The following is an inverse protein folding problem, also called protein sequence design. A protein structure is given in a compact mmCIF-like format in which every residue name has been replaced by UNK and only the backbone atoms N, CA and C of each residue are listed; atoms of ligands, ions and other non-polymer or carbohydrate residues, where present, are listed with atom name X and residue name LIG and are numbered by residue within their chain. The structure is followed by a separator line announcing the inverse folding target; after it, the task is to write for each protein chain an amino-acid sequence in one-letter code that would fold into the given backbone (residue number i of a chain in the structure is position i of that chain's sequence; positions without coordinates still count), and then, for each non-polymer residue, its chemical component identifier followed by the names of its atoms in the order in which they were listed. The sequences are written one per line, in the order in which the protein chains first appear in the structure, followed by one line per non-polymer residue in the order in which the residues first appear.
data_IF_931167301693
#
_entry.id   IF_931167301693
#
_cell.length_a   1.000
_cell.length_b   1.000
_cell.length_c   1.000
_cell.angle_alpha   90.00
_cell.angle_beta   90.00
_cell.angle_gamma   90.00
#
_symmetry.space_group_name_H-M   'P 1'
#
loop_
_entity.id
_entity.type
_entity.pdbx_description
1 polymer ?
#
# COMPACT_ATOMS: atom_id res chain seq x y z
N UNK A 1 24.71 0.82 -9.83
CA UNK A 1 23.66 0.04 -8.86
C UNK A 1 22.31 -0.51 -10.19
N UNK A 2 22.07 -1.62 -9.75
CA UNK A 2 20.77 -2.08 -10.29
C UNK A 2 19.78 -1.43 -9.95
N UNK A 3 18.66 -0.90 -10.63
CA UNK A 3 17.18 -0.21 -10.12
C UNK A 3 16.41 -0.90 -9.00
N UNK A 4 16.04 -0.50 -8.34
CA UNK A 4 14.77 -0.84 -7.61
C UNK A 4 13.57 -1.35 -8.33
N UNK A 5 13.72 -2.90 -8.36
CA UNK A 5 12.49 -3.54 -9.49
C UNK A 5 11.88 -4.50 -8.44
N UNK A 6 10.42 -3.77 -8.26
CA UNK A 6 9.29 -4.84 -7.45
C UNK A 6 8.83 -6.02 -8.14
N UNK A 7 8.08 -6.96 -7.53
CA UNK A 7 7.59 -8.19 -8.43
C UNK A 7 5.72 -7.27 -8.68
N UNK A 8 5.29 -7.63 -9.92
CA UNK A 8 3.85 -7.56 -9.83
C UNK A 8 3.19 -8.44 -9.15
N UNK A 9 1.98 -8.34 -8.33
CA UNK A 9 1.23 -9.10 -7.77
C UNK A 9 0.56 -9.77 -7.97
N UNK A 10 0.47 -11.08 -7.75
CA UNK A 10 0.08 -12.53 -8.24
C UNK A 10 -1.52 -12.60 -8.39
N UNK A 11 -1.95 -13.36 -9.27
CA UNK A 11 -3.49 -13.61 -9.49
C UNK A 11 -3.90 -13.59 -8.85
N UNK A 12 -3.83 -14.71 -7.65
CA UNK A 12 -4.23 -14.85 -6.20
C UNK A 12 -4.61 -13.47 -5.03
N UNK A 13 -3.84 -12.53 -5.62
CA UNK A 13 -4.00 -11.45 -4.46
C UNK A 13 -5.80 -10.91 -4.22
N UNK A 14 -6.14 -11.56 -3.22
CA UNK A 14 -7.32 -10.93 -2.32
C UNK A 14 -8.21 -12.00 -2.13
N UNK A 15 -7.68 -13.43 -2.59
CA UNK A 15 -8.22 -14.82 -1.99
C UNK A 15 -7.75 -14.78 -0.28
N UNK A 16 -8.88 -16.10 0.26
CA UNK A 16 -9.05 -15.56 1.78
C UNK A 16 -8.64 -16.44 2.46
N UNK A 17 -7.74 -16.68 3.63
CA UNK A 17 -7.17 -17.76 4.27
C UNK A 17 -8.14 -18.36 4.87
N UNK A 18 -7.76 -20.18 4.80
CA UNK A 18 -8.55 -21.20 4.99
C UNK A 18 -9.08 -20.99 6.32
N UNK A 19 -8.35 -20.61 7.33
CA UNK A 19 -8.52 -20.47 8.37
C UNK A 19 -9.80 -19.33 9.35
N UNK A 20 -10.53 -18.09 8.11
CA UNK A 20 -11.01 -17.44 8.33
C UNK A 20 -12.57 -17.87 7.50
N UNK A 21 -12.14 -18.71 6.34
CA UNK A 21 -13.18 -19.39 5.76
C UNK A 21 -14.41 -20.28 6.81
N UNK A 22 -13.64 -20.87 7.74
CA UNK A 22 -14.53 -21.76 8.77
C UNK A 22 -15.29 -20.83 9.68
N UNK A 23 -15.06 -19.33 10.21
CA UNK A 23 -15.49 -18.38 11.17
C UNK A 23 -16.88 -18.01 10.42
N UNK A 24 -17.16 -18.38 9.51
CA UNK A 24 -17.99 -17.72 8.30
C UNK A 24 -19.39 -18.66 8.12
N UNK A 25 -20.76 -17.12 7.91
CA UNK A 25 -21.95 -17.95 7.92
C UNK A 25 -21.86 -19.01 6.68
N UNK A 26 -22.33 -20.26 7.14
CA UNK A 26 -22.74 -21.18 6.18
C UNK A 26 -23.71 -20.96 5.03
N UNK A 27 -22.83 -21.06 3.80
CA UNK A 27 -23.64 -20.77 2.72
C UNK A 27 -24.23 -22.01 2.22
N UNK A 28 -25.56 -21.66 1.43
CA UNK A 28 -26.09 -23.08 1.17
C UNK A 28 -25.77 -23.10 -0.69
N UNK A 29 -24.57 -21.98 -1.39
CA UNK A 29 -24.63 -22.00 -2.64
C UNK A 29 -23.28 -22.96 -3.18
N UNK A 30 -23.87 -23.47 -4.33
CA UNK A 30 -21.84 -24.06 -4.71
C UNK A 30 -20.96 -23.07 -4.91
N UNK A 31 -19.83 -23.36 -4.75
CA UNK A 31 -18.52 -22.25 -5.34
C UNK A 31 -18.87 -21.56 -6.54
N UNK A 32 -19.24 -21.94 -7.78
CA UNK A 32 -19.74 -21.60 -9.18
C UNK A 32 -20.78 -20.34 -8.67
N UNK A 33 -21.89 -21.12 -7.87
CA UNK A 33 -22.90 -19.99 -7.93
C UNK A 33 -22.60 -18.92 -7.19
N UNK A 34 -21.69 -19.07 -6.40
CA UNK A 34 -21.14 -17.76 -5.22
C UNK A 34 -20.44 -16.83 -6.03
N UNK A 35 -19.36 -17.57 -7.02
CA UNK A 35 -18.85 -17.01 -7.76
C UNK A 35 -18.98 -15.80 -8.82
N UNK A 36 -20.58 -16.35 -9.60
CA UNK A 36 -21.26 -15.88 -10.30
C UNK A 36 -21.82 -14.78 -9.60
N UNK A 37 -22.83 -14.72 -8.57
CA UNK A 37 -23.54 -13.75 -7.97
C UNK A 37 -22.19 -12.49 -7.49
N UNK A 38 -20.86 -13.00 -6.75
CA UNK A 38 -20.25 -12.11 -6.79
C UNK A 38 -19.59 -11.20 -8.14
N UNK A 39 -19.63 -11.28 -9.33
CA UNK A 39 -19.17 -11.27 -10.50
C UNK A 39 -20.58 -10.32 -10.79
N UNK A 40 -21.65 -10.59 -10.67
CA UNK A 40 -22.67 -9.80 -11.10
C UNK A 40 -22.49 -8.85 -10.23
N UNK A 41 -22.36 -9.09 -9.02
CA UNK A 41 -22.06 -7.69 -7.73
C UNK A 41 -20.83 -6.32 -8.03
N UNK A 42 -19.99 -6.86 -9.08
CA UNK A 42 -18.92 -6.41 -9.21
C UNK A 42 -19.79 -5.34 -10.86
N UNK A 43 -20.14 -6.21 -11.38
CA UNK A 43 -20.92 -5.28 -12.53
C UNK A 43 -21.76 -4.40 -11.89
N UNK A 44 -22.12 -3.87 -10.47
CA UNK A 44 -22.96 -3.43 -10.23
C UNK A 44 -24.24 -3.68 -9.87
N UNK A 45 -24.83 -4.91 -10.31
CA UNK A 45 -26.16 -5.51 -9.88
C UNK A 45 -26.35 -5.56 -8.38
N UNK A 46 -27.81 -4.53 -8.36
CA UNK A 46 -28.34 -5.11 -6.90
C UNK A 46 -28.28 -6.75 -6.86
N UNK A 47 -28.52 -6.77 -4.84
CA UNK A 47 -28.74 -8.20 -4.76
C UNK A 47 -30.23 -8.86 -4.97
N UNK A 48 -31.02 -7.94 -5.03
CA UNK A 48 -32.57 -8.49 -5.31
C UNK A 48 -32.67 -9.40 -6.90
N UNK A 49 -31.96 -8.56 -7.79
CA UNK A 49 -31.33 -8.78 -9.34
C UNK A 49 -30.94 -9.93 -9.82
N UNK A 50 -29.77 -9.88 -8.58
CA UNK A 50 -28.84 -10.96 -8.63
C UNK A 50 -29.66 -12.51 -8.40
N UNK A 51 -30.18 -12.36 -6.98
CA UNK A 51 -31.20 -13.68 -6.91
C UNK A 51 -31.94 -14.02 -7.87
N UNK A 52 -32.39 -12.86 -8.35
CA UNK A 52 -33.50 -12.98 -9.71
C UNK A 52 -32.73 -13.90 -11.05
N UNK A 53 -31.89 -13.45 -11.08
CA UNK A 53 -31.08 -13.55 -12.33
C UNK A 53 -30.54 -15.51 -12.85
N UNK A 54 -30.11 -15.66 -11.32
CA UNK A 54 -29.35 -16.58 -10.72
C UNK A 54 -30.71 -17.73 -10.45
N UNK A 55 -31.94 -17.17 -9.99
CA UNK A 55 -33.15 -18.57 -9.69
C UNK A 55 -32.38 -18.66 -8.07
N UNK A 56 -31.64 -17.70 -7.33
CA UNK A 56 -30.86 -18.39 -6.17
C UNK A 56 -31.92 -17.71 -4.84
N UNK A 57 -31.95 -18.17 -3.89
CA UNK A 57 -32.54 -17.42 -2.00
C UNK A 57 -31.87 -16.37 -2.37
N UNK A 58 -32.23 -15.09 -2.31
CA UNK A 58 -32.03 -13.51 -2.03
C UNK A 58 -30.97 -13.94 -0.75
N UNK A 59 -31.08 -14.69 0.24
CA UNK A 59 -30.78 -14.45 1.72
C UNK A 59 -29.34 -15.41 1.18
N UNK A 60 -29.22 -15.67 0.71
CA UNK A 60 -27.74 -17.26 0.39
C UNK A 60 -27.17 -15.72 -0.60
N UNK A 61 -27.47 -15.19 -1.84
CA UNK A 61 -26.96 -14.40 -2.06
C UNK A 61 -26.70 -13.55 -1.39
N UNK A 62 -27.18 -12.53 -0.57
CA UNK A 62 -26.73 -11.57 0.75
C UNK A 62 -25.50 -12.46 1.75
N UNK A 63 -25.48 -13.24 2.07
CA UNK A 63 -24.48 -14.08 2.73
C UNK A 63 -23.75 -14.27 1.89
N UNK A 64 -23.54 -14.89 0.30
CA UNK A 64 -22.38 -15.02 -0.43
C UNK A 64 -21.75 -13.53 -0.56
N UNK A 65 -22.46 -12.04 -0.90
CA UNK A 65 -22.34 -10.64 -0.94
C UNK A 65 -21.08 -10.45 0.25
N UNK A 66 -21.95 -10.45 1.09
CA UNK A 66 -21.18 -9.87 3.06
C UNK A 66 -19.91 -10.59 2.60
N UNK A 67 -19.66 -11.66 2.08
CA UNK A 67 -18.43 -12.65 2.43
C UNK A 67 -17.10 -11.90 1.28
N UNK A 68 -17.91 -10.92 0.20
CA UNK A 68 -16.55 -10.09 -0.38
C UNK A 68 -15.81 -9.65 0.48
N UNK A 69 -14.81 -9.83 0.57
CA UNK A 69 -13.81 -8.99 0.67
C UNK A 69 -13.17 -8.35 -0.03
N UNK A 70 -12.70 -6.97 0.76
CA UNK A 70 -11.80 -5.96 -0.53
C UNK A 70 -10.52 -6.93 -0.28
N UNK A 71 -9.79 -7.05 -1.15
CA UNK A 71 -8.59 -8.13 -1.44
C UNK A 71 -7.54 -8.20 -0.84
N UNK A 72 -7.51 -8.94 0.34
CA UNK A 72 -6.16 -9.14 1.20
C UNK A 72 -5.10 -9.32 0.26
N UNK A 73 -4.07 -8.61 0.62
CA UNK A 73 -2.51 -8.30 0.12
C UNK A 73 -2.17 -9.90 0.67
N UNK A 74 -1.36 -10.23 -0.72
CA UNK A 74 -0.57 -11.69 -0.62
C UNK A 74 0.62 -11.39 1.10
N UNK A 75 1.33 -12.40 1.09
CA UNK A 75 2.40 -12.22 2.13
C UNK A 75 3.91 -11.42 1.63
N UNK A 76 3.98 -11.42 0.08
CA UNK A 76 4.65 -10.49 -1.20
C UNK A 76 4.37 -8.68 -0.38
N UNK A 77 3.17 -8.36 0.25
CA UNK A 77 2.84 -6.97 0.63
C UNK A 77 3.10 -6.65 2.12
N UNK A 78 3.88 -5.56 2.03
CA UNK A 78 3.37 -5.05 3.38
C UNK A 78 2.89 -3.69 3.29
N UNK A 79 1.74 -3.71 4.31
CA UNK A 79 1.11 -2.28 4.30
C UNK A 79 1.97 -1.68 5.31
N UNK A 80 2.41 -0.52 4.44
CA UNK A 80 2.85 0.81 5.08
C UNK A 80 1.60 2.05 5.58
N UNK A 81 1.86 2.54 6.97
CA UNK A 81 1.17 3.32 6.85
C UNK A 81 1.45 4.84 6.89
N UNK A 82 1.11 5.91 5.98
CA UNK A 82 1.61 7.03 5.60
C UNK A 82 0.86 8.33 6.47
N UNK A 83 1.78 9.26 6.17
CA UNK A 83 0.70 10.40 6.55
C UNK A 83 -0.20 10.57 4.76
N UNK A 84 -0.93 11.51 5.78
CA UNK A 84 -1.96 12.44 4.50
C UNK A 84 -1.22 13.15 3.37
N UNK A 85 -0.01 13.72 3.75
CA UNK A 85 0.69 14.12 3.30
C UNK A 85 1.51 13.54 1.73
N UNK A 86 1.91 12.43 2.36
CA UNK A 86 2.80 11.91 2.03
C UNK A 86 1.72 10.88 0.64
N UNK A 87 0.45 10.44 0.98
CA UNK A 87 -0.21 10.05 0.37
C UNK A 87 -0.48 10.83 -0.87
N UNK A 88 -1.00 12.33 -0.37
CA UNK A 88 -1.36 13.22 -1.48
C UNK A 88 -0.13 13.21 -2.60
N UNK A 89 0.94 13.36 -2.12
CA UNK A 89 2.16 13.50 -2.82
C UNK A 89 1.96 12.59 -3.72
N UNK A 90 2.03 11.01 -3.40
CA UNK A 90 1.90 9.84 -3.82
C UNK A 90 0.91 9.82 -5.12
N UNK A 91 -0.33 9.68 -5.03
CA UNK A 91 -1.30 10.38 -5.56
C UNK A 91 -1.04 11.63 -7.23
N UNK A 92 -0.10 12.53 -6.45
CA UNK A 92 0.06 13.66 -7.54
C UNK A 92 1.06 13.22 -8.58
N UNK A 93 2.23 12.34 -8.01
CA UNK A 93 3.19 12.09 -8.64
C UNK A 93 3.09 10.77 -9.50
N UNK A 94 1.65 10.30 -10.11
CA UNK A 94 1.32 9.41 -10.43
C UNK A 94 0.63 9.33 -12.32
N UNK A 95 1.54 8.53 -12.66
CA UNK A 95 1.09 8.93 -13.72
C UNK A 95 -0.05 8.24 -14.56
N UNK A 96 -0.95 8.96 -14.94
CA UNK A 96 -2.02 8.37 -15.78
C UNK A 96 -2.67 7.37 -15.07
N UNK A 97 -2.97 6.19 -15.79
CA UNK A 97 -3.72 4.93 -14.94
C UNK A 97 -2.65 4.17 -14.40
N UNK A 98 -1.65 4.70 -13.84
CA UNK A 98 -0.39 3.67 -13.23
C UNK A 98 -0.89 3.48 -12.22
N UNK A 99 -0.57 1.84 -11.63
CA UNK A 99 -1.06 1.48 -10.54
C UNK A 99 -0.86 1.43 -9.82
N UNK A 100 -0.88 2.28 -8.45
CA UNK A 100 0.22 2.70 -6.80
C UNK A 100 0.90 2.22 -6.40
N UNK A 101 1.67 0.95 -6.58
CA UNK A 101 2.71 0.15 -6.65
C UNK A 101 3.88 0.33 -7.89
N UNK A 102 3.80 0.84 -8.61
CA UNK A 102 4.63 1.30 -9.63
C UNK A 102 4.94 2.22 -9.30
N UNK A 103 4.13 3.36 -9.38
CA UNK A 103 4.07 4.64 -8.70
C UNK A 103 5.67 4.49 -7.58
N UNK A 104 5.42 4.07 -6.62
CA UNK A 104 5.89 3.82 -5.19
C UNK A 104 7.65 3.23 -5.56
N UNK A 105 7.31 2.02 -6.86
CA UNK A 105 8.63 1.16 -6.89
C UNK A 105 9.52 2.38 -7.63
N UNK A 106 8.96 3.66 -8.73
CA UNK A 106 9.70 4.46 -9.76
C UNK A 106 10.40 5.45 -8.58
N UNK A 107 9.44 6.08 -7.50
CA UNK A 107 9.85 7.16 -6.42
C UNK A 107 10.77 6.69 -5.94
N UNK A 108 10.82 5.46 -5.49
CA UNK A 108 12.35 4.99 -4.53
C UNK A 108 13.15 4.68 -5.42
N UNK A 109 13.17 4.45 -6.71
CA UNK A 109 14.51 3.66 -7.66
C UNK A 109 14.98 5.38 -8.01
N UNK A 110 14.03 6.10 -8.40
CA UNK A 110 14.68 8.10 -8.11
C UNK A 110 15.22 8.40 -7.21
N UNK A 111 14.84 8.19 -5.70
CA UNK A 111 15.74 8.40 -4.62
C UNK A 111 16.79 7.84 -4.58
N UNK A 112 17.01 6.63 -4.78
CA UNK A 112 17.97 5.72 -4.56
C UNK A 112 19.10 6.41 -5.79
N UNK A 113 18.95 6.42 -6.76
CA UNK A 113 19.56 7.28 -7.45
C UNK A 113 20.11 8.75 -7.52
N UNK A 114 19.42 9.69 -6.62
CA UNK A 114 19.61 11.04 -6.31
C UNK A 114 20.66 11.09 -5.02
N UNK A 115 20.27 9.79 -4.19
CA UNK A 115 21.24 9.45 -3.06
C UNK A 115 22.76 8.99 -3.23
N UNK A 116 22.86 8.08 -4.59
CA UNK A 116 24.07 7.60 -5.00
C UNK A 116 24.56 8.77 -5.68
N UNK A 117 23.96 9.43 -6.52
CA UNK A 117 24.78 10.99 -7.24
C UNK A 117 25.43 11.81 -5.70
N UNK A 118 24.27 12.02 -4.90
CA UNK A 118 25.25 12.83 -3.85
C UNK A 118 26.60 12.05 -3.45
N UNK A 119 26.07 11.10 -3.26
CA UNK A 119 27.19 10.48 -2.20
C UNK A 119 28.93 10.64 -3.25
N UNK A 120 28.27 10.28 -4.79
CA UNK A 120 30.16 10.36 -5.77
C UNK A 120 30.04 12.11 -5.40
N UNK A 121 29.51 12.92 -5.48
CA UNK A 121 29.62 14.25 -5.75
C UNK A 121 30.40 14.29 -3.93
N UNK A 122 30.32 14.54 -2.83
CA UNK A 122 30.99 14.36 -1.61
C UNK A 122 32.09 13.62 -1.51
N UNK A 123 32.74 12.79 -2.23
CA UNK A 123 34.06 11.76 -2.64
C UNK A 123 34.82 12.68 -3.41
N UNK A 124 33.87 13.15 -4.54
CA UNK A 124 34.84 14.19 -5.18
C UNK A 124 35.65 15.38 -4.44
N UNK A 125 34.76 15.41 -3.77
CA UNK A 125 34.89 17.06 -3.18
C UNK A 125 35.68 17.09 -1.96
N UNK A 126 36.35 16.23 -1.68
CA UNK A 126 37.28 16.04 -0.33
C UNK A 126 38.68 16.57 -1.06
N UNK A 127 39.19 16.90 -1.60
CA UNK A 127 39.99 16.94 -2.23
C UNK A 127 41.43 18.22 -1.68
N UNK A 128 40.90 19.32 -1.71
CA UNK A 128 41.31 20.81 -1.61
C UNK A 128 40.75 21.83 -0.19
N UNK A 129 39.91 21.08 0.29
CA UNK A 129 39.56 22.34 1.82
C UNK A 129 40.40 21.65 3.08
N UNK A 130 40.89 20.65 3.51
CA UNK A 130 41.39 20.45 4.82
C UNK A 130 42.93 20.98 5.04
N UNK A 131 43.43 22.12 5.01
CA UNK A 131 44.56 22.79 5.62
C UNK A 131 44.18 24.24 5.73
N UNK A 132 43.14 24.18 6.88
CA UNK A 132 43.29 25.42 7.76
C UNK A 132 42.33 24.59 9.20
N UNK A 133 43.19 24.00 9.81
CA UNK A 133 43.06 23.65 11.67
C UNK A 133 43.84 24.56 12.08
N UNK A 134 42.96 25.34 12.91
CA UNK A 134 43.41 26.33 13.85
C UNK A 134 42.20 26.78 14.74
N UNK A 135 41.52 26.99 14.93
CA UNK A 135 40.66 26.85 16.36
C UNK A 135 39.50 26.23 16.75
N UNK A 136 39.59 26.25 18.44
CA UNK A 136 38.70 25.58 18.55
C UNK A 136 38.00 26.28 19.89
N UNK A 137 37.35 26.58 20.93
CA UNK A 137 36.43 25.29 21.48
C UNK A 137 34.94 26.15 21.19
N UNK A 138 33.95 25.36 21.56
CA UNK A 138 32.91 25.58 22.80
C UNK A 138 31.46 26.37 21.92
N UNK A 139 30.23 26.18 22.68
CA UNK A 139 29.02 26.01 22.63
C UNK A 139 27.67 26.39 21.52
N UNK A 140 26.50 25.98 21.32
CA UNK A 140 25.76 25.81 21.67
C UNK A 140 24.80 24.77 20.59
N UNK A 141 24.28 23.54 21.01
CA UNK A 141 22.58 23.64 21.47
C UNK A 141 22.31 22.34 21.44
N UNK A 142 21.68 21.79 22.74
CA UNK A 142 20.88 21.42 23.18
C UNK A 142 19.86 22.10 23.69
N UNK A 143 18.60 21.76 23.12
CA UNK A 143 17.65 23.00 23.56
C UNK A 143 16.89 21.27 23.75
N UNK A 144 15.93 21.15 25.12
CA UNK A 144 15.10 20.43 25.14
C UNK A 144 13.61 20.66 24.25
N UNK A 145 13.35 19.95 23.76
CA UNK A 145 11.68 20.62 22.89
C UNK A 145 10.24 20.37 24.00
N UNK A 146 10.80 21.14 25.14
CA UNK A 146 8.99 21.16 25.99
C UNK A 146 7.88 21.18 24.70
N UNK A 147 7.12 19.89 24.79
CA UNK A 147 5.79 19.57 24.83
C UNK A 147 5.02 20.71 26.03
N UNK A 148 4.02 21.41 25.57
CA UNK A 148 3.08 22.44 26.05
C UNK A 148 2.03 21.12 26.23
N UNK A 149 1.72 20.79 27.66
CA UNK A 149 0.95 20.24 28.29
C UNK A 149 -0.35 20.72 28.46
N UNK A 150 -1.50 20.08 27.57
CA UNK A 150 -3.16 19.87 27.83
C UNK A 150 -3.49 19.22 28.92
N UNK A 151 -4.38 19.49 29.78
CA UNK A 151 -4.98 19.39 31.03
C UNK A 151 -4.73 20.15 32.07
N UNK A 152 -6.15 20.58 32.32
CA UNK A 152 -7.10 20.53 32.17
C UNK A 152 -8.29 21.21 32.10
#
# INVERSE_FOLDING_TARGET
MAGFKGRPPGSGSGEMSRRTQVLRPAIQLTPHQATQARKLRRQGHAPERIAATLGLPLEEVEKALVQMRSPRPETTRGTLNVTLAAHRLIMAERNGTEPLWQTMDRLIDELLRLRADAAKRSETGTGRARKRQGAAPEQELLLPLEVPGRAR
#
